data_IF_529817999540
#
_entry.id   IF_529817999540
#
_cell.length_a   1.000
_cell.length_b   1.000
_cell.length_c   1.000
_cell.angle_alpha   90.00
_cell.angle_beta   90.00
_cell.angle_gamma   90.00
#
_symmetry.space_group_name_H-M   'P 1'
#
loop_
_entity.id
_entity.type
_entity.pdbx_description
1 polymer ?
#
# COMPACT_ATOMS: atom_id res chain seq x y z
N UNK A 1 21.79 -24.56 41.27
CA UNK A 1 20.63 -25.07 40.35
C UNK A 1 19.31 -24.22 40.30
N UNK A 2 18.72 -23.84 41.34
CA UNK A 2 17.16 -23.17 41.61
C UNK A 2 17.88 -21.46 40.62
N UNK A 3 18.68 -20.92 40.95
CA UNK A 3 19.29 -19.31 40.05
C UNK A 3 19.02 -19.63 38.46
N UNK A 4 20.09 -20.98 38.40
CA UNK A 4 19.40 -21.16 36.67
C UNK A 4 18.31 -21.82 36.15
N UNK A 5 17.37 -22.30 36.79
CA UNK A 5 16.19 -22.19 36.45
C UNK A 5 15.21 -20.97 35.88
N UNK A 6 15.52 -20.35 37.21
CA UNK A 6 14.65 -19.36 36.49
C UNK A 6 15.04 -17.66 35.50
N UNK A 7 16.16 -18.31 35.37
CA UNK A 7 16.80 -17.18 34.03
C UNK A 7 16.63 -18.36 32.95
N UNK A 8 15.91 -19.69 32.48
CA UNK A 8 15.54 -19.72 31.28
C UNK A 8 14.17 -19.61 30.95
N UNK A 9 13.13 -19.73 31.82
CA UNK A 9 11.67 -19.71 32.13
C UNK A 9 11.86 -17.65 31.80
N UNK A 10 12.69 -16.90 32.41
CA UNK A 10 12.04 -15.51 32.24
C UNK A 10 12.28 -15.47 30.10
N UNK A 11 13.26 -16.00 29.74
CA UNK A 11 13.87 -16.01 28.05
C UNK A 11 12.89 -17.01 27.42
N UNK A 12 11.88 -17.30 27.87
CA UNK A 12 10.51 -18.14 27.22
C UNK A 12 9.76 -16.83 27.17
N UNK A 13 9.36 -15.97 27.54
CA UNK A 13 8.37 -15.09 27.77
C UNK A 13 8.42 -14.08 27.34
N UNK A 14 9.85 -13.82 26.52
CA UNK A 14 10.57 -12.38 25.68
C UNK A 14 10.34 -12.67 24.27
N UNK A 15 10.33 -13.97 23.84
CA UNK A 15 10.06 -14.33 22.48
C UNK A 15 8.39 -14.45 21.90
N UNK A 16 7.47 -14.23 22.76
CA UNK A 16 6.29 -14.26 22.64
C UNK A 16 5.77 -12.15 21.92
N UNK A 17 7.06 -11.94 21.22
CA UNK A 17 6.48 -11.01 20.75
C UNK A 17 5.66 -10.72 19.36
N UNK A 18 4.46 -10.21 19.51
CA UNK A 18 3.51 -10.90 18.21
C UNK A 18 4.03 -10.62 16.69
N UNK A 19 4.76 -11.91 16.21
CA UNK A 19 5.01 -11.70 14.83
C UNK A 19 4.11 -11.12 14.27
N UNK A 20 4.39 -10.01 13.25
CA UNK A 20 3.62 -8.69 12.73
C UNK A 20 2.39 -9.21 12.21
N UNK A 21 1.53 -8.08 12.20
CA UNK A 21 0.27 -7.61 11.95
C UNK A 21 -0.25 -8.79 10.73
N UNK A 22 -1.23 -9.60 10.67
CA UNK A 22 -2.00 -10.39 9.33
C UNK A 22 -1.98 -9.09 8.22
N UNK A 23 -1.67 -9.98 6.94
CA UNK A 23 -2.31 -9.16 5.95
C UNK A 23 -3.67 -9.49 5.60
N UNK A 24 -4.52 -8.13 5.14
CA UNK A 24 -5.95 -7.91 4.83
C UNK A 24 -5.76 -7.07 3.65
N UNK A 25 -5.16 -8.06 2.52
CA UNK A 25 -4.68 -8.32 0.86
C UNK A 25 -6.76 -7.77 0.54
N UNK A 26 -7.07 -6.53 -0.34
CA UNK A 26 -8.22 -6.39 -0.90
C UNK A 26 -8.14 -7.56 -2.05
N UNK A 27 -9.52 -7.75 -2.59
CA UNK A 27 -9.58 -8.39 -3.82
C UNK A 27 -9.24 -7.50 -5.11
N UNK A 28 -8.26 -8.07 -6.07
CA UNK A 28 -8.52 -7.97 -7.28
C UNK A 28 -9.77 -7.06 -7.88
N UNK A 29 -10.22 -8.12 -8.09
CA UNK A 29 -12.03 -7.60 -8.51
C UNK A 29 -12.95 -7.95 -7.47
N UNK A 30 -13.86 -6.92 -7.58
CA UNK A 30 -14.69 -6.68 -7.38
C UNK A 30 -16.01 -6.71 -7.96
N UNK A 31 -17.20 -7.35 -6.87
CA UNK A 31 -18.77 -7.10 -7.84
C UNK A 31 -19.30 -6.00 -8.34
N UNK A 32 -18.95 -4.82 -7.96
CA UNK A 32 -19.03 -3.43 -8.59
C UNK A 32 -18.15 -2.95 -8.81
N UNK A 33 -17.36 -3.48 -9.41
CA UNK A 33 -16.55 -3.20 -10.42
C UNK A 33 -16.75 -3.11 -12.10
N UNK A 34 -17.97 -3.91 -12.32
CA UNK A 34 -18.63 -3.93 -13.83
C UNK A 34 -19.37 -2.97 -14.11
N UNK A 35 -19.92 -1.84 -12.94
CA UNK A 35 -21.22 -0.83 -13.47
C UNK A 35 -20.11 0.35 -13.40
N UNK A 36 -19.21 0.35 -12.91
CA UNK A 36 -18.73 1.53 -12.45
C UNK A 36 -18.35 2.23 -13.80
N UNK A 37 -18.36 3.90 -13.97
CA UNK A 37 -18.22 4.93 -14.99
C UNK A 37 -16.67 4.58 -15.02
N UNK A 38 -16.28 5.40 -16.65
CA UNK A 38 -14.84 5.85 -16.08
C UNK A 38 -14.55 6.73 -14.89
N UNK A 39 -15.15 7.57 -14.40
CA UNK A 39 -14.93 8.23 -13.16
C UNK A 39 -14.75 7.87 -12.09
N UNK A 40 -15.50 6.73 -11.73
CA UNK A 40 -15.47 5.96 -10.52
C UNK A 40 -14.16 4.92 -10.41
N UNK A 41 -13.93 4.83 -12.25
CA UNK A 41 -12.74 4.06 -12.17
C UNK A 41 -11.50 4.52 -11.60
N UNK A 42 -11.48 5.98 -12.17
CA UNK A 42 -9.95 7.00 -11.88
C UNK A 42 -9.77 7.12 -10.43
N UNK A 43 -11.35 7.37 -9.54
CA UNK A 43 -11.85 7.26 -8.04
C UNK A 43 -10.80 6.34 -6.98
N UNK A 44 -11.60 5.01 -7.73
CA UNK A 44 -11.32 4.09 -7.28
C UNK A 44 -9.88 3.70 -7.46
N UNK A 45 -9.16 4.06 -8.64
CA UNK A 45 -7.50 3.82 -8.33
C UNK A 45 -6.92 4.66 -7.62
N UNK A 46 -6.98 6.22 -7.45
CA UNK A 46 -6.78 7.01 -6.39
C UNK A 46 -6.91 6.59 -5.29
N UNK A 47 -8.71 6.11 -4.75
CA UNK A 47 -8.32 5.31 -3.37
C UNK A 47 -7.58 4.26 -2.87
N UNK A 48 -7.20 3.66 -4.05
CA UNK A 48 -6.01 2.19 -3.79
C UNK A 48 -4.91 2.95 -3.97
N UNK A 49 -4.22 4.05 -5.06
CA UNK A 49 -2.95 4.99 -4.17
C UNK A 49 -2.88 5.46 -2.82
N UNK A 50 -3.73 6.12 -2.87
CA UNK A 50 -3.56 7.00 -1.17
C UNK A 50 -3.27 6.03 -0.12
N UNK A 51 -3.92 4.58 -0.13
CA UNK A 51 -3.76 3.05 0.87
C UNK A 51 -2.38 2.99 0.48
N UNK A 52 -1.67 2.65 -0.51
CA UNK A 52 -0.51 2.49 -0.61
C UNK A 52 0.39 3.89 -0.20
N UNK A 53 0.17 4.82 -0.23
CA UNK A 53 1.24 5.78 0.18
C UNK A 53 0.93 6.01 1.45
N UNK A 54 -0.20 5.71 2.60
CA UNK A 54 -0.40 5.52 3.99
C UNK A 54 0.34 4.14 4.81
N UNK A 55 -0.01 3.22 3.97
CA UNK A 55 1.47 1.68 4.16
C UNK A 55 2.94 2.35 4.34
N UNK A 56 3.17 3.21 3.30
CA UNK A 56 4.84 3.70 3.17
C UNK A 56 4.66 4.64 4.51
N UNK A 57 4.25 5.47 4.49
CA UNK A 57 4.28 6.63 5.41
C UNK A 57 4.21 5.70 6.67
N UNK A 58 3.39 4.57 7.18
CA UNK A 58 2.91 4.11 8.42
C UNK A 58 4.39 3.75 8.97
N UNK A 59 5.66 3.18 7.73
CA UNK A 59 6.23 2.65 7.96
C UNK A 59 7.51 3.42 8.50
N UNK A 60 7.41 4.66 7.37
CA UNK A 60 8.53 5.73 7.43
C UNK A 60 8.50 6.50 8.57
N UNK A 61 7.05 6.91 9.39
CA UNK A 61 6.62 7.41 10.48
C UNK A 61 7.63 6.45 12.07
N UNK A 62 8.13 5.12 11.56
CA UNK A 62 8.56 4.02 12.17
C UNK A 62 9.98 4.47 12.25
N UNK A 63 10.22 5.38 11.08
CA UNK A 63 11.77 5.50 10.47
C UNK A 63 11.89 7.11 9.95
N UNK A 64 11.89 8.13 10.43
CA UNK A 64 12.00 9.48 10.83
C UNK A 64 11.17 10.35 9.16
N UNK A 65 10.80 10.97 9.62
CA UNK A 65 10.11 12.18 8.80
C UNK A 65 10.29 12.82 7.02
N UNK A 66 10.52 11.73 6.50
CA UNK A 66 10.47 11.27 4.69
C UNK A 66 9.44 10.69 4.50
N UNK A 67 8.25 11.86 4.62
CA UNK A 67 6.83 11.49 3.88
C UNK A 67 6.77 11.48 1.86
N UNK A 68 7.18 10.58 0.88
CA UNK A 68 6.91 10.58 -0.41
C UNK A 68 5.54 10.56 -0.69
N UNK A 69 5.08 11.42 -0.88
CA UNK A 69 3.83 11.93 -1.89
C UNK A 69 4.05 11.42 -3.26
N UNK A 70 3.77 10.56 -3.67
CA UNK A 70 3.51 9.94 -4.62
C UNK A 70 2.23 10.30 -5.44
N UNK A 71 2.26 10.74 -6.52
CA UNK A 71 0.28 11.41 -7.82
C UNK A 71 -0.08 9.70 -7.88
N UNK A 72 -1.25 9.86 -8.39
CA UNK A 72 -1.84 8.69 -9.00
C UNK A 72 -1.46 8.18 -9.92
N UNK A 73 -1.05 9.09 -10.71
CA UNK A 73 -0.04 9.03 -12.11
C UNK A 73 1.46 7.87 -12.10
N UNK A 74 2.11 8.65 -11.29
CA UNK A 74 3.51 8.13 -10.86
C UNK A 74 2.91 6.08 -10.46
N UNK A 75 1.95 6.10 -9.64
CA UNK A 75 1.74 4.90 -8.95
C UNK A 75 1.50 3.72 -10.07
N UNK A 76 0.68 3.81 -11.16
CA UNK A 76 0.89 2.83 -12.07
C UNK A 76 1.85 2.48 -12.77
N UNK A 77 2.54 3.63 -13.06
CA UNK A 77 4.29 3.32 -13.57
C UNK A 77 5.11 3.36 -12.29
N UNK A 78 5.07 3.05 -11.30
CA UNK A 78 6.14 3.50 -10.27
C UNK A 78 6.81 2.37 -10.31
N UNK A 79 8.29 2.21 -10.21
CA UNK A 79 9.26 1.15 -10.15
C UNK A 79 8.75 0.46 -8.50
N UNK A 80 8.68 -1.06 -8.68
CA UNK A 80 8.91 -1.85 -7.42
C UNK A 80 9.57 -1.67 -6.43
N UNK A 81 10.69 -0.86 -6.86
CA UNK A 81 11.95 -0.34 -5.92
C UNK A 81 11.25 0.53 -4.82
N UNK A 82 9.97 1.26 -5.08
CA UNK A 82 9.64 2.29 -3.52
C UNK A 82 9.08 0.98 -2.55
N UNK A 83 8.71 -0.14 -3.27
CA UNK A 83 7.75 -0.89 -2.07
C UNK A 83 9.08 -1.72 -1.11
N UNK A 84 10.26 -2.15 -2.05
CA UNK A 84 11.68 -2.80 -1.15
C UNK A 84 11.54 -2.87 0.26
N UNK A 85 11.44 -1.20 0.52
CA UNK A 85 11.23 -1.32 2.37
C UNK A 85 10.06 -1.47 3.11
N UNK A 86 9.14 -1.66 2.13
CA UNK A 86 7.74 -2.74 2.75
C UNK A 86 8.40 -3.87 2.61
N UNK A 87 7.97 -5.00 4.55
CA UNK A 87 7.80 -5.95 5.06
C UNK A 87 6.69 -6.86 4.95
N UNK A 88 6.90 -7.79 4.99
CA UNK A 88 5.54 -8.44 5.59
C UNK A 88 3.86 -8.21 4.98
N UNK A 89 3.32 -7.94 6.02
CA UNK A 89 1.34 -7.41 5.41
C UNK A 89 1.51 -6.41 4.45
N UNK A 90 2.51 -5.56 5.04
CA UNK A 90 2.30 -4.00 3.93
C UNK A 90 2.69 -4.28 2.97
N UNK A 91 3.47 -4.96 2.57
CA UNK A 91 4.21 -5.69 1.57
C UNK A 91 3.00 -6.30 0.37
N UNK A 92 2.50 -7.09 1.28
CA UNK A 92 1.32 -8.11 0.61
C UNK A 92 0.50 -7.17 0.70
N UNK A 93 -0.04 -6.15 1.19
CA UNK A 93 -1.46 -5.13 0.86
C UNK A 93 -0.84 -4.32 -0.21
N UNK A 94 -0.08 -3.51 -0.30
CA UNK A 94 0.65 -2.73 -1.27
C UNK A 94 0.35 -3.45 -2.80
N UNK A 95 1.21 -4.42 -2.66
CA UNK A 95 1.05 -5.56 -3.97
C UNK A 95 -0.33 -5.56 -4.32
N UNK A 96 -1.33 -5.90 -3.40
CA UNK A 96 -2.72 -6.64 -3.81
C UNK A 96 -3.64 -5.20 -4.23
N UNK A 97 -3.25 -3.84 -3.72
CA UNK A 97 -3.76 -2.51 -4.51
C UNK A 97 -3.24 -2.25 -5.19
N UNK A 98 -2.32 -3.05 -6.07
CA UNK A 98 -1.11 -2.59 -7.29
C UNK A 98 -1.85 -3.59 -8.42
N UNK A 99 -2.12 -4.76 -8.19
CA UNK A 99 -2.48 -5.48 -8.84
C UNK A 99 -4.27 -5.27 -9.14
N UNK A 100 -4.77 -4.74 -8.10
CA UNK A 100 -6.37 -3.98 -8.33
C UNK A 100 -6.30 -3.10 -9.41
N UNK A 101 -5.46 -1.99 -9.25
CA UNK A 101 -5.01 -1.02 -10.21
C UNK A 101 -4.53 -1.46 -11.51
N UNK A 102 -3.78 -2.63 -11.88
CA UNK A 102 -4.29 -2.72 -13.15
C UNK A 102 -5.08 -3.98 -13.76
N UNK A 103 -6.00 -4.24 -12.86
CA UNK A 103 -7.44 -4.89 -13.36
C UNK A 103 -8.48 -3.54 -13.43
N UNK A 104 -8.15 -2.53 -12.73
CA UNK A 104 -8.96 -1.26 -13.24
C UNK A 104 -9.07 -0.39 -14.24
N UNK A 105 -7.68 -0.67 -14.21
CA UNK A 105 -6.89 0.21 -15.47
C UNK A 105 -7.26 -0.87 -16.53
N UNK A 106 -7.00 -2.28 -16.94
CA UNK A 106 -7.84 -2.69 -17.98
C UNK A 106 -9.07 -2.55 -18.39
N UNK A 107 -10.42 -2.27 -17.10
CA UNK A 107 -11.71 -2.37 -17.43
C UNK A 107 -11.68 -0.81 -18.06
N UNK A 108 -10.83 0.28 -17.60
CA UNK A 108 -11.39 1.94 -17.90
C UNK A 108 -10.64 1.37 -19.44
N UNK A 109 -9.54 0.61 -19.84
CA UNK A 109 -9.38 0.93 -21.64
C UNK A 109 -10.38 0.06 -21.66
N UNK A 110 -10.87 -0.74 -21.75
CA UNK A 110 -12.04 -1.65 -21.86
C UNK A 110 -13.12 -1.19 -22.54
N UNK A 111 -13.81 -0.15 -22.09
CA UNK A 111 -14.92 0.67 -21.85
C UNK A 111 -14.51 2.00 -22.63
N UNK A 112 -13.41 1.76 -22.98
CA UNK A 112 -13.03 2.80 -24.33
C UNK A 112 -13.05 4.73 -23.46
N UNK A 113 -12.48 4.70 -22.36
CA UNK A 113 -12.71 5.73 -21.58
C UNK A 113 -11.24 6.75 -21.82
N UNK A 114 -11.76 8.44 -22.12
CA UNK A 114 -10.49 8.88 -23.01
C UNK A 114 -9.87 8.98 -22.02
N UNK A 115 -8.12 9.17 -22.07
CA UNK A 115 -6.98 9.25 -21.06
C UNK A 115 -7.47 10.65 -20.06
N UNK A 116 -8.42 10.84 -19.55
CA UNK A 116 -8.40 12.37 -18.72
C UNK A 116 -8.01 11.94 -17.38
N UNK A 117 -6.81 11.61 -17.62
CA UNK A 117 -5.69 11.16 -16.28
C UNK A 117 -5.15 12.59 -16.23
N UNK A 118 -5.86 13.32 -15.09
CA UNK A 118 -5.40 14.14 -14.48
C UNK A 118 -4.58 14.01 -13.28
N UNK A 119 -3.11 13.63 -14.25
CA UNK A 119 -1.73 13.10 -13.98
C UNK A 119 -1.25 14.50 -13.69
N UNK A 120 -2.37 15.60 -13.12
CA UNK A 120 -1.47 16.83 -12.15
C UNK A 120 -0.55 16.55 -11.79
N UNK A 121 1.16 16.60 -11.68
CA UNK A 121 1.60 16.25 -10.57
C UNK A 121 1.37 17.51 -9.24
N UNK A 122 1.11 17.18 -8.56
CA UNK A 122 1.06 18.15 -7.00
C UNK A 122 2.13 18.28 -6.95
N UNK A 123 2.76 19.51 -7.14
CA UNK A 123 3.82 19.47 -6.63
C UNK A 123 4.47 19.18 -5.34
N UNK A 124 5.33 18.59 -5.06
CA UNK A 124 5.41 19.00 -3.39
C UNK A 124 5.13 20.48 -2.63
N UNK A 125 4.35 20.25 -2.01
CA UNK A 125 4.57 21.89 -0.65
C UNK A 125 6.21 21.75 -0.32
N UNK A 126 7.06 22.47 -0.29
CA UNK A 126 8.21 23.00 -0.25
C UNK A 126 8.17 23.11 1.24
N UNK A 127 8.79 22.73 2.31
CA UNK A 127 8.41 23.00 3.71
C UNK A 127 8.74 24.14 3.62
N UNK A 128 8.33 25.56 4.30
CA UNK A 128 8.38 26.69 4.69
C UNK A 128 9.47 27.05 6.28
#
# INVERSE_FOLDING_TARGET
MKTSIALILSSIIALNGCAGRKANPVAEVQARDTVMSCRELIVEMKVNNDAIVGLVEQRDKTKNNNAVAVGVGAMIFFPALFFMNLKGADKAEALAYQRRNAGLASRYKAKGCKPDLVMKPTKPKEPE
#
